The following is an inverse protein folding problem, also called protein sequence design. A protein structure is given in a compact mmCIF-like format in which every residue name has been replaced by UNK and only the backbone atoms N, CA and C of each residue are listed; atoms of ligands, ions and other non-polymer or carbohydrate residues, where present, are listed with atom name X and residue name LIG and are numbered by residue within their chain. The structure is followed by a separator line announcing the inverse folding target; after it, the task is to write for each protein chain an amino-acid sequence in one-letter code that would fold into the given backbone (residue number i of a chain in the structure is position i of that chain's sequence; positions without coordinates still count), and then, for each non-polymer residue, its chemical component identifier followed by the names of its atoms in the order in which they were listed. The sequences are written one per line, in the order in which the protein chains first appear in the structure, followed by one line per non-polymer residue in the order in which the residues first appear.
data_IF_533740686924
#
_entry.id   IF_533740686924
#
_cell.length_a   1.000
_cell.length_b   1.000
_cell.length_c   1.000
_cell.angle_alpha   90.00
_cell.angle_beta   90.00
_cell.angle_gamma   90.00
#
_symmetry.space_group_name_H-M   'P 1'
#
loop_
_entity.id
_entity.type
_entity.pdbx_description
1 polymer ?
#
# COMPACT_ATOMS: atom_id res chain seq x y z
N UNK A 1 -27.02 27.16 22.29
CA UNK A 1 -26.26 27.16 20.90
C UNK A 1 -25.05 27.77 20.94
N UNK A 2 -24.32 28.47 21.67
CA UNK A 2 -22.74 28.65 21.94
C UNK A 2 -22.41 27.72 22.09
N UNK A 3 -22.69 26.76 23.49
CA UNK A 3 -22.15 25.13 23.92
C UNK A 3 -22.06 24.38 22.70
N UNK A 4 -23.30 24.42 21.59
CA UNK A 4 -23.63 23.50 20.74
C UNK A 4 -22.49 23.63 20.34
N UNK A 5 -22.20 25.41 19.27
CA UNK A 5 -21.52 25.12 18.53
C UNK A 5 -19.89 24.99 19.40
N UNK A 6 -19.44 25.03 20.25
CA UNK A 6 -18.34 24.77 21.12
C UNK A 6 -17.80 23.43 20.76
N UNK A 7 -19.18 22.39 21.31
CA UNK A 7 -18.55 21.06 21.30
C UNK A 7 -18.48 20.49 19.49
N UNK A 8 -19.28 21.01 19.04
CA UNK A 8 -18.77 20.64 17.31
C UNK A 8 -17.38 20.94 16.74
N UNK A 9 -17.10 22.27 17.60
CA UNK A 9 -15.95 22.43 17.13
C UNK A 9 -14.47 21.95 17.63
N UNK A 10 -14.91 21.53 19.02
CA UNK A 10 -13.97 20.51 19.86
C UNK A 10 -14.26 19.14 18.89
N UNK A 11 -15.13 18.27 18.26
CA UNK A 11 -15.28 17.33 17.75
C UNK A 11 -14.23 17.38 16.48
N UNK A 12 -14.26 18.49 15.48
CA UNK A 12 -13.81 18.76 14.18
C UNK A 12 -12.47 18.91 14.61
N UNK A 13 -11.75 19.28 15.41
CA UNK A 13 -10.49 19.47 16.13
C UNK A 13 -9.92 18.15 16.52
N UNK A 14 -10.36 17.26 17.10
CA UNK A 14 -9.99 16.17 17.19
C UNK A 14 -9.92 14.95 16.20
N UNK A 15 -10.89 15.15 15.08
CA UNK A 15 -11.02 14.52 13.76
C UNK A 15 -9.85 14.68 12.89
N UNK A 16 -9.50 16.21 13.18
CA UNK A 16 -7.95 16.52 12.54
C UNK A 16 -6.52 15.89 12.60
N UNK A 17 -6.31 15.69 13.89
CA UNK A 17 -5.01 14.88 14.33
C UNK A 17 -5.14 13.32 14.20
N UNK A 18 -5.97 13.00 13.53
CA UNK A 18 -6.14 11.43 12.80
C UNK A 18 -5.37 11.49 11.75
N UNK A 19 -4.98 12.48 11.03
CA UNK A 19 -4.83 12.52 9.27
C UNK A 19 -3.48 12.07 9.40
N UNK A 20 -2.16 12.15 10.32
CA UNK A 20 -1.04 11.71 9.86
C UNK A 20 -0.41 10.76 11.12
N UNK A 21 -1.21 9.29 9.83
CA UNK A 21 -0.46 7.98 10.61
C UNK A 21 -0.75 6.90 9.35
N UNK A 22 -1.33 7.92 8.28
CA UNK A 22 -0.67 6.74 6.85
C UNK A 22 0.83 5.84 7.07
N UNK A 23 1.33 5.42 7.71
CA UNK A 23 2.52 4.65 7.41
C UNK A 23 2.56 4.53 5.46
N UNK A 24 2.83 4.82 4.52
CA UNK A 24 3.54 4.69 3.10
C UNK A 24 3.38 2.78 3.17
N UNK A 25 2.49 2.23 2.98
CA UNK A 25 2.66 0.63 2.77
C UNK A 25 3.98 0.19 2.78
N UNK A 26 4.61 -0.48 3.30
CA UNK A 26 5.96 -0.68 2.75
C UNK A 26 5.62 -1.60 1.51
N UNK A 27 5.87 -1.39 0.49
CA UNK A 27 5.30 -2.04 -0.36
C UNK A 27 6.55 -1.93 -1.67
N UNK A 28 6.59 -3.57 -1.73
CA UNK A 28 8.50 -3.43 -2.97
C UNK A 28 7.54 -3.20 -4.30
N UNK A 29 7.89 -2.39 -5.68
CA UNK A 29 7.69 -2.15 -6.56
C UNK A 29 8.82 -3.11 -7.37
N UNK A 30 8.76 -3.87 -7.85
CA UNK A 30 9.30 -5.13 -8.79
C UNK A 30 8.59 -4.29 -10.40
N UNK A 31 10.18 -3.65 -11.05
CA UNK A 31 9.67 -3.70 -12.24
C UNK A 31 9.94 -4.94 -13.41
N UNK A 32 9.31 -5.35 -14.22
CA UNK A 32 9.74 -6.82 -14.79
C UNK A 32 9.29 -6.29 -16.42
N UNK A 33 10.28 -7.02 -17.02
CA UNK A 33 9.73 -6.80 -18.85
C UNK A 33 8.86 -8.22 -19.07
N UNK A 34 8.77 -9.19 -17.73
CA UNK A 34 7.54 -10.39 -18.17
C UNK A 34 7.44 -10.91 -19.50
N UNK A 35 8.53 -11.36 -19.96
CA UNK A 35 8.80 -12.00 -21.37
C UNK A 35 9.53 -12.55 -21.81
N UNK A 36 10.12 -13.23 -20.41
CA UNK A 36 11.39 -14.28 -20.35
C UNK A 36 11.39 -15.19 -19.66
N UNK A 37 10.91 -16.55 -20.17
CA UNK A 37 10.75 -17.64 -19.59
C UNK A 37 12.25 -18.23 -19.42
N UNK A 38 12.43 -18.76 -17.80
CA UNK A 38 11.51 -19.58 -16.98
C UNK A 38 11.75 -17.83 -15.84
N UNK A 39 12.17 -17.34 -16.05
CA UNK A 39 12.76 -16.29 -15.06
C UNK A 39 11.37 -15.09 -15.08
N UNK A 40 10.90 -14.41 -15.48
CA UNK A 40 9.63 -13.30 -16.25
C UNK A 40 9.08 -13.18 -16.78
N UNK A 41 7.51 -14.19 -16.83
CA UNK A 41 6.94 -13.94 -17.52
C UNK A 41 5.19 -13.73 -17.49
N UNK A 42 4.16 -13.78 -18.16
CA UNK A 42 2.93 -13.69 -17.82
C UNK A 42 2.75 -15.13 -18.27
N UNK A 43 1.42 -16.17 -17.21
CA UNK A 43 0.84 -17.41 -17.49
C UNK A 43 -0.34 -16.97 -17.03
N UNK A 44 -1.59 -17.98 -17.69
CA UNK A 44 -3.07 -17.00 -17.02
C UNK A 44 -3.32 -15.89 -16.90
N UNK A 45 -2.92 -14.58 -17.39
CA UNK A 45 -2.63 -13.64 -17.26
C UNK A 45 -2.27 -12.77 -15.78
N UNK A 46 -1.05 -13.77 -14.83
CA UNK A 46 -0.23 -13.66 -14.00
C UNK A 46 0.86 -13.55 -13.76
N UNK A 47 2.07 -12.23 -13.47
CA UNK A 47 3.31 -12.15 -13.56
C UNK A 47 3.98 -13.66 -12.54
N UNK A 48 4.47 -14.38 -13.21
CA UNK A 48 5.09 -15.96 -12.72
C UNK A 48 6.67 -15.77 -13.09
N UNK A 49 7.16 -16.78 -12.71
CA UNK A 49 8.97 -17.25 -12.71
C UNK A 49 9.70 -16.73 -11.49
N UNK A 50 10.89 -17.39 -12.03
CA UNK A 50 11.97 -17.22 -10.60
C UNK A 50 12.75 -15.49 -10.27
N UNK A 51 12.05 -14.70 -11.06
CA UNK A 51 12.27 -13.74 -10.64
C UNK A 51 11.14 -13.24 -9.45
N UNK A 52 10.02 -13.17 -10.17
CA UNK A 52 8.52 -12.77 -9.35
C UNK A 52 8.86 -13.84 -7.63
N UNK A 53 8.82 -15.27 -8.00
CA UNK A 53 9.10 -15.89 -6.90
C UNK A 53 10.09 -15.11 -5.59
N UNK A 54 11.04 -14.83 -5.95
CA UNK A 54 12.40 -13.85 -5.22
C UNK A 54 11.63 -12.57 -4.98
N UNK A 55 10.95 -12.12 -6.00
CA UNK A 55 10.57 -10.38 -4.98
C UNK A 55 9.35 -10.93 -4.29
N UNK A 56 8.53 -12.00 -4.34
CA UNK A 56 7.60 -12.36 -3.65
C UNK A 56 8.49 -12.35 -1.79
N UNK A 57 9.31 -13.31 -1.61
CA UNK A 57 10.03 -13.47 -0.60
C UNK A 57 10.52 -12.46 -0.09
N UNK A 58 11.21 -11.32 -0.74
CA UNK A 58 11.93 -9.86 0.10
C UNK A 58 10.74 -8.90 0.40
N UNK A 59 9.60 -9.36 -0.47
CA UNK A 59 8.66 -8.61 0.01
C UNK A 59 7.47 -9.25 1.40
N UNK A 60 7.89 -10.12 1.69
CA UNK A 60 7.51 -11.07 3.02
C UNK A 60 8.34 -10.56 4.01
N UNK A 61 9.78 -10.34 4.06
CA UNK A 61 10.31 -9.65 4.73
C UNK A 61 10.44 -8.63 5.76
#
# INVERSE_FOLDING_TARGET
MKKLLALVLALVMLFSFAGCGAKEDDKLIMATNATFPPYEYVENNEYVGIDVEIAQLIAKE
#
